data_IF_346720910644
#
_entry.id   IF_346720910644
#
_cell.length_a   1.000
_cell.length_b   1.000
_cell.length_c   1.000
_cell.angle_alpha   90.00
_cell.angle_beta   90.00
_cell.angle_gamma   90.00
#
_symmetry.space_group_name_H-M   'P 1'
#
loop_
_entity.id
_entity.type
_entity.pdbx_description
1 polymer ?
#
# COMPACT_ATOMS: atom_id res chain seq x y z
N UNK A 1 3.70 25.19 -17.25
CA UNK A 1 3.35 24.03 -16.95
C UNK A 1 3.62 22.50 -18.33
N UNK A 2 4.41 21.75 -17.49
CA UNK A 2 4.79 20.65 -18.89
C UNK A 2 3.13 19.55 -18.56
N UNK A 3 3.42 18.86 -19.98
CA UNK A 3 2.17 17.71 -20.17
C UNK A 3 2.05 16.84 -19.47
N UNK A 4 3.53 16.12 -18.78
CA UNK A 4 3.74 15.42 -17.84
C UNK A 4 2.98 15.81 -16.30
N UNK A 5 3.41 17.11 -15.90
CA UNK A 5 3.02 17.35 -14.51
C UNK A 5 1.32 17.95 -14.66
N UNK A 6 0.98 18.23 -16.11
CA UNK A 6 -0.67 18.23 -16.03
C UNK A 6 -1.41 16.23 -15.99
N UNK A 7 -0.93 15.54 -16.09
CA UNK A 7 -0.98 13.85 -16.12
C UNK A 7 -0.86 13.93 -14.81
N UNK A 8 0.23 13.67 -13.82
CA UNK A 8 0.72 13.61 -12.65
C UNK A 8 -0.32 14.12 -11.80
N UNK A 9 -0.84 15.56 -12.00
CA UNK A 9 -1.88 16.18 -10.99
C UNK A 9 -3.02 15.76 -10.87
N UNK A 10 -3.74 15.06 -12.39
CA UNK A 10 -4.75 13.77 -12.07
C UNK A 10 -4.54 12.73 -11.59
N UNK A 11 -3.36 12.32 -11.22
CA UNK A 11 -2.75 10.84 -10.83
C UNK A 11 -3.94 10.57 -9.87
N UNK A 12 -4.37 9.08 -9.38
CA UNK A 12 -4.64 8.66 -8.15
C UNK A 12 -4.19 7.41 -8.21
N UNK A 13 -3.76 6.92 -7.17
CA UNK A 13 -3.15 5.39 -6.79
C UNK A 13 -3.53 5.25 -5.22
N UNK A 14 -3.60 3.78 -5.61
CA UNK A 14 -4.15 2.80 -4.19
C UNK A 14 -3.56 1.09 -4.27
N UNK A 15 -3.16 0.91 -3.34
CA UNK A 15 -2.47 -0.43 -3.01
C UNK A 15 -2.41 -1.11 -1.74
N UNK A 16 -2.88 -2.07 -1.33
CA UNK A 16 -3.18 -2.89 -0.35
C UNK A 16 -1.90 -3.48 0.46
N UNK A 17 -1.58 -3.41 1.55
CA UNK A 17 -0.43 -3.31 2.61
C UNK A 17 -1.00 -4.38 3.84
N UNK A 18 -0.57 -5.48 4.14
CA UNK A 18 -1.09 -6.34 5.31
C UNK A 18 0.45 -5.42 6.52
N UNK A 19 -0.39 -5.15 7.38
CA UNK A 19 -0.01 -4.67 9.06
C UNK A 19 0.07 -6.16 9.72
N UNK A 20 1.30 -6.92 10.33
CA UNK A 20 1.22 -7.52 10.87
C UNK A 20 0.70 -7.30 12.75
N UNK A 21 0.03 -7.91 13.56
CA UNK A 21 0.24 -7.89 15.11
C UNK A 21 1.09 -9.03 15.32
N UNK A 22 1.88 -8.45 16.06
CA UNK A 22 2.52 -9.59 17.78
C UNK A 22 1.79 -9.85 18.11
N UNK A 23 0.76 -11.20 18.32
CA UNK A 23 0.15 -11.78 18.81
C UNK A 23 0.86 -12.91 19.85
N UNK A 24 2.67 -12.64 19.98
CA UNK A 24 3.17 -14.00 20.58
C UNK A 24 2.87 -13.99 21.88
N UNK A 25 1.60 -14.66 22.51
CA UNK A 25 1.26 -15.39 23.82
C UNK A 25 2.26 -16.69 23.96
N UNK A 26 3.22 -16.94 22.95
CA UNK A 26 4.03 -17.58 22.89
C UNK A 26 5.81 -17.65 24.04
N UNK A 27 5.12 -17.56 25.56
CA UNK A 27 6.16 -17.50 26.49
C UNK A 27 6.71 -18.65 25.96
N UNK A 28 8.46 -18.57 25.61
CA UNK A 28 9.15 -19.57 25.49
C UNK A 28 8.98 -20.05 27.00
N UNK A 29 8.77 -21.75 27.41
CA UNK A 29 8.45 -22.79 28.22
C UNK A 29 9.87 -23.51 28.22
N UNK A 30 10.22 -23.70 28.92
CA UNK A 30 11.31 -24.81 28.91
C UNK A 30 11.09 -26.03 29.77
N UNK A 31 11.15 -26.97 28.83
CA UNK A 31 10.59 -28.62 29.48
C UNK A 31 11.38 -29.02 30.27
N UNK A 32 11.72 -29.72 30.93
CA UNK A 32 12.62 -30.73 31.88
C UNK A 32 12.98 -31.91 31.25
N UNK A 33 14.35 -32.35 31.18
CA UNK A 33 14.59 -33.46 30.35
C UNK A 33 13.70 -34.50 31.41
N UNK A 34 13.37 -35.33 30.46
CA UNK A 34 11.96 -36.12 30.52
C UNK A 34 10.26 -35.99 31.06
N UNK A 35 10.16 -34.86 30.63
CA UNK A 35 8.74 -34.61 30.41
C UNK A 35 8.08 -34.44 29.40
N UNK A 36 7.36 -34.86 28.83
CA UNK A 36 6.87 -35.12 27.62
C UNK A 36 6.17 -33.01 27.70
N UNK A 37 6.82 -32.75 25.96
CA UNK A 37 6.50 -31.34 25.96
C UNK A 37 4.72 -31.00 25.85
N UNK A 38 4.85 -30.47 26.33
CA UNK A 38 3.14 -29.13 26.32
C UNK A 38 2.76 -28.97 25.13
N UNK A 39 1.53 -29.48 24.08
CA UNK A 39 0.90 -29.11 22.91
C UNK A 39 -0.04 -27.99 23.76
N UNK A 40 0.96 -26.79 22.91
CA UNK A 40 0.19 -25.35 23.07
C UNK A 40 -0.53 -25.32 21.69
N UNK A 41 -1.69 -24.68 21.73
CA UNK A 41 -2.62 -24.87 20.77
C UNK A 41 -1.95 -23.70 19.73
N UNK A 42 -1.37 -23.43 18.79
CA UNK A 42 -0.95 -22.26 18.05
C UNK A 42 -2.01 -21.15 17.91
N UNK A 43 -1.82 -19.80 18.73
CA UNK A 43 -2.72 -19.06 19.02
C UNK A 43 -3.21 -18.61 17.37
N UNK A 44 -4.39 -18.41 17.08
CA UNK A 44 -5.24 -17.86 15.71
C UNK A 44 -4.05 -16.57 15.47
N UNK A 45 -3.14 -16.77 13.68
CA UNK A 45 -2.38 -15.47 13.89
C UNK A 45 -3.78 -14.66 13.32
N UNK A 46 -4.39 -14.19 13.80
CA UNK A 46 -5.84 -12.95 13.72
C UNK A 46 -4.63 -12.01 12.64
N UNK A 47 -4.35 -11.92 11.77
CA UNK A 47 -3.98 -11.09 10.89
C UNK A 47 -5.10 -10.31 10.38
N UNK A 48 -5.80 -8.58 11.36
CA UNK A 48 -6.69 -8.13 10.85
C UNK A 48 -6.31 -6.82 9.51
N UNK A 49 -6.60 -7.28 8.75
CA UNK A 49 -6.77 -6.98 7.63
C UNK A 49 -7.39 -5.20 7.37
N UNK A 50 -6.74 -4.16 7.82
CA UNK A 50 -7.00 -2.91 7.39
C UNK A 50 -6.85 -1.98 6.00
N UNK A 51 -7.98 -2.43 4.97
CA UNK A 51 -7.94 -1.94 3.93
C UNK A 51 -8.54 -0.02 3.73
N UNK A 52 -7.92 0.56 3.36
CA UNK A 52 -7.96 2.05 3.11
C UNK A 52 -8.26 1.89 1.53
N UNK A 53 -9.91 2.27 2.10
CA UNK A 53 -11.01 2.46 0.46
C UNK A 53 -10.87 3.83 -0.10
N UNK A 54 -10.13 4.40 -1.20
CA UNK A 54 -10.55 5.72 -1.60
C UNK A 54 -11.98 6.34 -1.28
N UNK A 55 -12.37 5.54 -1.92
CA UNK A 55 -14.23 5.57 -2.25
C UNK A 55 -14.98 6.03 -0.93
N UNK A 56 -14.60 5.42 0.13
CA UNK A 56 -15.07 5.90 1.87
C UNK A 56 -14.32 7.28 2.32
N UNK A 57 -13.39 7.31 1.95
CA UNK A 57 -12.47 8.77 2.41
C UNK A 57 -12.76 10.04 1.61
N UNK A 58 -12.96 9.77 0.50
CA UNK A 58 -12.72 10.79 -0.42
C UNK A 58 -13.82 10.77 -1.74
N UNK A 59 -15.30 11.17 -1.42
CA UNK A 59 -16.15 11.11 -2.12
C UNK A 59 -16.15 12.31 -3.12
N UNK A 60 -15.10 13.41 -2.82
CA UNK A 60 -14.89 14.34 -4.38
C UNK A 60 -14.15 13.73 -5.65
N UNK A 61 -13.58 12.30 -4.80
CA UNK A 61 -12.86 11.91 -6.57
C UNK A 61 -13.92 11.16 -6.79
N UNK A 62 -14.84 10.41 -6.06
CA UNK A 62 -16.14 9.48 -7.12
C UNK A 62 -16.57 10.21 -7.95
N UNK A 63 -16.21 12.05 -8.13
CA UNK A 63 -17.74 12.62 -8.75
C UNK A 63 -16.67 13.45 -10.00
N UNK A 64 -15.62 13.35 -9.09
CA UNK A 64 -14.47 14.64 -10.23
C UNK A 64 -14.51 13.28 -11.71
N UNK A 65 -14.13 14.04 -13.06
CA UNK A 65 -14.37 13.07 -13.73
C UNK A 65 -12.72 13.55 -14.54
N UNK A 66 -12.43 12.35 -15.17
CA UNK A 66 -11.11 12.30 -15.86
C UNK A 66 -9.98 12.04 -15.32
N UNK A 67 -10.27 12.31 -13.73
CA UNK A 67 -8.46 11.44 -13.38
C UNK A 67 -7.90 10.40 -14.00
N UNK A 68 -6.87 9.51 -13.75
CA UNK A 68 -6.24 8.93 -14.38
C UNK A 68 -5.62 7.87 -12.73
N UNK A 69 -6.51 6.16 -12.69
CA UNK A 69 -6.27 5.61 -11.54
C UNK A 69 -4.75 4.86 -12.38
N UNK A 70 -4.19 4.74 -11.15
CA UNK A 70 -3.00 3.85 -11.52
C UNK A 70 -2.85 2.39 -10.21
N UNK A 71 -3.20 1.82 -10.59
CA UNK A 71 -3.03 0.18 -9.78
C UNK A 71 -2.48 -1.15 -9.94
N UNK A 72 -1.95 -1.79 -9.40
CA UNK A 72 -1.24 -2.97 -9.69
C UNK A 72 -2.67 -4.42 -10.60
N UNK A 73 -1.95 -5.05 -10.70
CA UNK A 73 -2.71 -6.00 -11.83
C UNK A 73 -3.31 -7.04 -10.77
N UNK A 74 -3.64 -6.99 -9.57
CA UNK A 74 -4.31 -7.59 -8.76
C UNK A 74 -5.50 -8.33 -8.70
N UNK A 75 -5.89 -9.52 -8.75
CA UNK A 75 -7.03 -9.95 -9.50
C UNK A 75 -8.63 -9.49 -9.03
N UNK A 76 -8.69 -8.59 -8.04
CA UNK A 76 -9.69 -8.00 -7.70
C UNK A 76 -9.93 -6.84 -8.90
N UNK A 77 -8.71 -6.12 -8.65
CA UNK A 77 -8.51 -4.71 -9.82
C UNK A 77 -8.66 -4.78 -11.22
N UNK A 78 -8.72 -6.48 -11.77
CA UNK A 78 -8.80 -6.40 -13.18
C UNK A 78 -10.03 -6.82 -13.43
N UNK A 79 -10.63 -6.79 -12.41
CA UNK A 79 -12.26 -7.29 -12.64
C UNK A 79 -13.11 -6.55 -13.13
N UNK A 80 -14.34 -7.43 -14.04
CA UNK A 80 -14.51 -6.32 -14.73
C UNK A 80 -16.11 -5.16 -14.11
N UNK A 81 -16.30 -5.51 -12.72
CA UNK A 81 -17.12 -4.90 -11.80
C UNK A 81 -16.57 -3.47 -11.48
N UNK A 82 -14.89 -4.09 -11.33
CA UNK A 82 -14.04 -3.23 -11.02
C UNK A 82 -13.70 -2.03 -12.35
N UNK A 83 -13.95 -2.57 -13.18
CA UNK A 83 -13.87 -1.48 -14.66
C UNK A 83 -14.85 -0.16 -14.75
N UNK A 84 -15.93 -1.23 -14.83
CA UNK A 84 -17.42 -0.40 -14.64
C UNK A 84 -17.21 0.57 -14.04
N UNK A 85 -16.75 0.32 -12.54
CA UNK A 85 -16.97 1.76 -11.24
C UNK A 85 -16.00 2.94 -11.55
N UNK A 86 -14.95 2.66 -12.59
CA UNK A 86 -14.35 3.40 -12.81
C UNK A 86 -14.88 4.29 -14.12
N UNK A 87 -15.61 3.37 -15.64
CA UNK A 87 -15.94 3.56 -16.55
C UNK A 87 -16.93 4.88 -15.93
N UNK A 88 -17.67 4.67 -15.09
CA UNK A 88 -19.15 5.78 -14.91
C UNK A 88 -18.68 7.43 -14.36
N UNK A 89 -17.58 7.22 -14.04
CA UNK A 89 -17.03 8.78 -13.68
C UNK A 89 -15.89 9.42 -14.98
N UNK A 90 -15.49 8.75 -16.01
CA UNK A 90 -15.43 8.85 -16.97
C UNK A 90 -13.47 9.08 -16.71
N UNK A 91 -13.08 7.82 -15.75
CA UNK A 91 -11.70 7.73 -15.17
C UNK A 91 -10.27 6.55 -16.17
N UNK A 92 -9.40 7.60 -16.21
CA UNK A 92 -8.63 6.50 -17.43
C UNK A 92 -7.98 5.59 -16.16
N UNK A 93 -7.95 4.11 -16.67
CA UNK A 93 -7.04 3.09 -16.14
C UNK A 93 -5.69 3.25 -16.66
N UNK A 94 -4.56 3.44 -15.86
CA UNK A 94 -2.90 3.35 -16.23
C UNK A 94 -3.12 1.58 -16.12
N UNK A 95 -2.21 1.18 -17.94
CA UNK A 95 -1.95 -0.18 -17.04
C UNK A 95 -0.68 -0.40 -16.50
N UNK A 96 -0.45 -1.33 -15.29
CA UNK A 96 0.27 -1.88 -15.28
C UNK A 96 1.26 -3.20 -15.25
N UNK A 97 2.72 -3.07 -15.88
CA UNK A 97 3.43 -4.36 -16.00
C UNK A 97 3.11 -5.55 -14.73
N UNK A 98 2.80 -6.98 -15.38
CA UNK A 98 2.96 -7.83 -14.38
C UNK A 98 4.36 -7.54 -13.26
N UNK A 99 4.38 -7.66 -12.71
CA UNK A 99 5.21 -8.51 -11.19
C UNK A 99 6.65 -7.29 -11.33
N UNK A 100 5.96 -5.84 -11.35
CA UNK A 100 6.52 -4.67 -11.19
C UNK A 100 6.44 -3.68 -10.18
N UNK A 101 6.46 -3.97 -8.91
CA UNK A 101 6.51 -3.34 -8.43
C UNK A 101 6.86 -2.01 -8.08
N UNK A 102 8.30 -1.65 -8.58
CA UNK A 102 8.91 -0.31 -8.85
C UNK A 102 8.36 1.03 -9.49
N UNK A 103 7.15 0.42 -10.51
CA UNK A 103 6.77 1.61 -11.26
C UNK A 103 5.60 2.19 -10.21
N UNK A 104 5.02 1.23 -9.07
CA UNK A 104 3.81 1.95 -8.36
C UNK A 104 4.37 3.06 -7.32
N UNK A 105 3.55 3.87 -7.22
CA UNK A 105 3.85 5.22 -6.54
C UNK A 105 3.92 5.12 -5.11
N UNK A 106 2.79 4.01 -4.12
CA UNK A 106 2.38 3.09 -3.06
C UNK A 106 3.25 2.65 -2.55
N UNK A 107 4.30 1.91 -3.21
CA UNK A 107 4.94 1.13 -2.47
C UNK A 107 6.28 1.51 -1.96
N UNK A 108 6.69 3.03 -2.67
CA UNK A 108 8.20 2.90 -2.32
C UNK A 108 8.37 4.10 -1.25
N UNK A 109 7.40 5.14 -1.48
CA UNK A 109 8.05 6.54 -0.65
C UNK A 109 6.84 5.67 0.96
N UNK A 110 6.14 5.69 0.95
CA UNK A 110 4.64 5.52 1.29
C UNK A 110 4.59 4.29 2.43
N UNK A 111 4.88 3.34 1.50
CA UNK A 111 4.90 2.15 2.19
C UNK A 111 6.46 1.54 3.17
N UNK A 112 7.65 2.66 2.82
CA UNK A 112 8.55 2.59 3.41
C UNK A 112 8.39 3.41 4.48
N UNK A 113 8.05 4.41 4.43
CA UNK A 113 7.94 5.92 5.64
C UNK A 113 7.05 5.04 6.86
N UNK A 114 5.40 4.41 6.09
CA UNK A 114 4.89 3.43 7.30
C UNK A 114 5.66 2.55 8.05
N UNK A 115 6.43 1.45 7.42
CA UNK A 115 7.42 0.59 7.36
C UNK A 115 8.36 0.97 8.95
N UNK A 116 9.06 2.08 8.27
CA UNK A 116 9.93 2.85 9.39
C UNK A 116 9.20 3.41 10.81
N UNK A 117 7.89 4.12 10.61
CA UNK A 117 6.89 4.71 11.76
C UNK A 117 6.22 3.13 12.77
N UNK A 118 6.09 2.10 11.85
CA UNK A 118 5.41 1.24 12.60
C UNK A 118 6.88 0.05 13.00
N UNK A 119 8.09 0.22 13.17
CA UNK A 119 8.67 -0.80 13.21
C UNK A 119 9.24 -0.43 15.39
N UNK A 120 8.83 0.36 15.63
CA UNK A 120 9.35 0.82 16.94
C UNK A 120 8.25 0.05 17.68
N UNK A 121 6.33 0.02 17.11
CA UNK A 121 5.35 0.23 17.99
C UNK A 121 5.07 -1.77 18.07
N UNK A 122 4.84 -1.80 19.85
CA UNK A 122 4.05 -3.77 19.66
C UNK A 122 2.51 -3.34 19.18
N UNK A 123 1.98 -3.49 18.36
CA UNK A 123 0.70 -3.94 18.13
C UNK A 123 -0.38 -5.33 18.89
N UNK A 124 -0.72 -4.99 19.87
CA UNK A 124 -1.16 -5.86 20.55
C UNK A 124 -2.83 -5.86 20.12
N UNK A 125 -3.94 -5.15 19.84
CA UNK A 125 -4.79 -5.00 19.24
C UNK A 125 -5.26 -4.44 18.14
N UNK A 126 -6.41 -4.54 17.68
CA UNK A 126 -6.88 -3.75 16.53
C UNK A 126 -6.57 -2.08 16.35
N UNK A 127 -7.22 -1.56 17.98
CA UNK A 127 -6.93 -0.04 17.73
C UNK A 127 -5.34 0.41 17.87
N UNK A 128 -4.75 -0.35 18.23
CA UNK A 128 -3.61 -0.29 18.74
C UNK A 128 -2.48 -0.10 17.21
N UNK A 129 -2.90 -0.21 16.45
CA UNK A 129 -3.00 -0.39 14.70
C UNK A 129 -3.77 0.65 14.09
N UNK A 130 -4.80 1.29 14.49
CA UNK A 130 -6.08 2.21 13.53
C UNK A 130 -5.65 3.83 13.82
N UNK A 131 -4.98 3.86 15.30
CA UNK A 131 -5.16 4.85 15.63
C UNK A 131 -3.42 5.42 14.99
N UNK A 132 -2.25 4.68 15.08
CA UNK A 132 -1.17 5.20 14.77
C UNK A 132 -1.45 5.55 13.11
N UNK A 133 -2.16 4.79 12.66
CA UNK A 133 -1.95 4.34 10.96
C UNK A 133 -2.67 5.86 10.66
N UNK A 134 -3.86 6.16 11.60
CA UNK A 134 -4.66 7.61 11.02
C UNK A 134 -3.84 8.60 11.50
N UNK A 135 -2.70 9.02 13.04
CA UNK A 135 -2.31 9.76 13.10
C UNK A 135 -0.83 9.68 11.75
N UNK A 136 -0.09 8.93 11.40
CA UNK A 136 0.52 8.82 10.30
C UNK A 136 0.62 9.49 9.69
N UNK A 137 -1.27 9.54 8.66
CA UNK A 137 -1.83 9.90 7.42
C UNK A 137 -1.89 11.20 7.90
N UNK A 138 -2.25 12.22 8.70
CA UNK A 138 -2.76 13.11 9.24
C UNK A 138 -1.51 14.17 9.48
N UNK A 139 -0.25 13.60 9.93
CA UNK A 139 0.79 13.87 10.43
C UNK A 139 1.50 14.13 8.80
N UNK A 140 1.63 13.49 8.05
CA UNK A 140 2.76 13.35 6.34
C UNK A 140 1.93 14.76 5.75
N UNK A 141 2.70 15.51 5.67
CA UNK A 141 2.82 16.70 4.68
C UNK A 141 2.20 16.19 3.23
N UNK A 142 1.63 17.62 2.80
CA UNK A 142 1.39 17.63 1.15
C UNK A 142 2.47 17.19 0.40
N UNK A 143 3.64 17.95 0.64
CA UNK A 143 4.58 17.90 -0.04
C UNK A 143 5.68 16.32 -0.15
N UNK A 144 5.60 15.25 1.20
CA UNK A 144 5.80 14.32 0.56
C UNK A 144 4.75 13.07 -0.26
N UNK A 145 3.32 13.17 -0.62
CA UNK A 145 3.12 12.81 -1.14
C UNK A 145 3.35 13.19 -2.45
N UNK A 146 3.13 14.35 -2.57
CA UNK A 146 3.60 15.18 -3.98
C UNK A 146 4.98 14.24 -4.45
N UNK A 147 6.13 14.56 -3.58
CA UNK A 147 7.35 14.03 -3.82
C UNK A 147 7.25 12.64 -4.58
N UNK A 148 6.26 11.81 -3.71
CA UNK A 148 6.51 10.29 -4.12
C UNK A 148 5.82 10.34 -5.61
N UNK A 149 4.87 10.89 -5.59
CA UNK A 149 4.08 11.16 -7.14
C UNK A 149 4.99 11.93 -8.23
N UNK A 150 5.64 12.74 -7.70
CA UNK A 150 6.66 13.43 -9.08
C UNK A 150 8.02 12.61 -9.25
N UNK A 151 8.12 11.46 -8.53
CA UNK A 151 9.59 10.74 -8.90
C UNK A 151 8.87 9.98 -9.69
N UNK A 152 7.76 9.51 -10.23
CA UNK A 152 7.14 8.54 -11.15
C UNK A 152 7.78 8.50 -12.45
N UNK A 153 7.83 9.97 -13.03
CA UNK A 153 8.27 9.87 -14.46
C UNK A 153 9.86 9.32 -14.75
N UNK A 154 10.42 10.14 -13.48
CA UNK A 154 12.03 9.42 -13.65
C UNK A 154 12.18 7.93 -13.14
N UNK A 155 11.58 7.75 -12.88
CA UNK A 155 11.42 5.95 -12.07
C UNK A 155 11.65 5.56 -13.80
N UNK A 156 9.73 5.51 -14.82
CA UNK A 156 9.58 4.88 -15.82
C UNK A 156 10.50 5.13 -16.69
N UNK A 157 11.56 6.47 -16.78
CA UNK A 157 12.45 6.89 -17.54
C UNK A 157 13.60 5.95 -17.26
N UNK A 158 14.17 5.50 -16.44
CA UNK A 158 15.20 4.46 -15.77
C UNK A 158 14.53 3.16 -16.51
N UNK A 159 13.19 2.67 -16.19
CA UNK A 159 13.08 1.47 -16.38
C UNK A 159 13.19 1.62 -17.77
N UNK A 160 12.67 2.11 -18.84
CA UNK A 160 12.80 1.89 -20.30
C UNK A 160 14.02 1.71 -20.72
N UNK A 161 14.96 2.54 -20.32
CA UNK A 161 16.65 3.05 -20.32
C UNK A 161 17.57 1.57 -19.73
N UNK A 162 16.75 0.74 -18.59
CA UNK A 162 17.49 -0.43 -18.03
C UNK A 162 16.55 -1.60 -18.67
N UNK A 163 15.85 -1.01 -20.39
CA UNK A 163 15.37 -2.33 -20.74
C UNK A 163 14.27 -3.52 -19.89
N UNK A 164 13.21 -2.71 -19.18
CA UNK A 164 12.68 -3.62 -18.17
C UNK A 164 13.15 -3.98 -16.69
N UNK A 165 14.79 -3.48 -16.71
CA UNK A 165 15.08 -4.57 -15.47
C UNK A 165 14.47 -3.86 -14.18
N UNK A 166 14.46 -4.62 -13.04
CA UNK A 166 14.26 -3.58 -11.86
C UNK A 166 15.41 -2.64 -11.25
N UNK A 167 14.76 -1.64 -10.35
CA UNK A 167 15.37 -0.80 -9.86
C UNK A 167 16.58 -1.17 -8.62
N UNK A 168 17.53 -1.32 -9.03
CA UNK A 168 18.52 -1.62 -7.82
C UNK A 168 18.59 -0.22 -6.95
N UNK A 169 18.76 1.06 -7.24
CA UNK A 169 19.21 2.09 -6.02
C UNK A 169 17.86 3.20 -6.30
N UNK A 170 17.53 3.08 -4.49
CA UNK A 170 15.98 3.72 -3.84
C UNK A 170 16.88 4.82 -3.78
#
# INVERSE_FOLDING_TARGET
>A
MNEIERFIKRMVTGDEKWITFDTNLRKRSWSKRSEAPQTVTKPGLMAMKVLLSIDQKRPELAIRRGDVLHKDNARPHTSVMTHQKFWEPDWEVLMHPPYSPDPAPSEYPLFIALQNFLSDTKLGSREDCENPLLEFFVNEDQYFYERGIMKLPLKWQYIVQQNGAYLTQI
#
